data_IF_847883071100
#
_entry.id   IF_847883071100
#
_cell.length_a   1.000
_cell.length_b   1.000
_cell.length_c   1.000
_cell.angle_alpha   90.00
_cell.angle_beta   90.00
_cell.angle_gamma   90.00
#
_symmetry.space_group_name_H-M   'P 1'
#
loop_
_entity.id
_entity.type
_entity.pdbx_description
1 polymer ?
#
# COMPACT_ATOMS: atom_id res chain seq x y z
N UNK A 1 -0.82 -25.42 -7.05
CA UNK A 1 -0.83 -23.96 -6.42
C UNK A 1 -1.67 -22.97 -6.62
N UNK A 2 -2.23 -22.47 -5.04
CA UNK A 2 -2.83 -21.65 -4.72
C UNK A 2 -3.28 -20.56 -5.55
N UNK A 3 -4.28 -20.09 -6.02
CA UNK A 3 -4.66 -19.05 -6.98
C UNK A 3 -4.69 -17.92 -5.47
N UNK A 4 -3.26 -16.90 -6.10
CA UNK A 4 -3.45 -15.55 -4.66
C UNK A 4 -3.96 -14.39 -5.63
N UNK A 5 -5.04 -14.55 -6.43
CA UNK A 5 -5.96 -13.46 -7.54
C UNK A 5 -6.56 -13.00 -6.41
N UNK A 6 -6.93 -13.48 -5.66
CA UNK A 6 -8.64 -13.38 -4.81
C UNK A 6 -7.87 -12.60 -4.14
N UNK A 7 -6.73 -12.89 -2.84
CA UNK A 7 -5.98 -12.00 -2.19
C UNK A 7 -5.66 -10.97 -2.54
N UNK A 8 -5.08 -10.99 -4.04
CA UNK A 8 -4.55 -9.30 -4.58
C UNK A 8 -5.68 -8.06 -4.43
N UNK A 9 -7.14 -8.69 -5.14
CA UNK A 9 -7.83 -8.19 -5.50
C UNK A 9 -8.59 -7.85 -3.96
N UNK A 10 -8.65 -8.68 -3.11
CA UNK A 10 -9.38 -8.12 -1.29
C UNK A 10 -7.95 -7.07 -1.25
N UNK A 11 -6.76 -7.27 -0.85
CA UNK A 11 -5.72 -6.12 -0.61
C UNK A 11 -6.25 -5.05 -1.26
N UNK A 12 -6.25 -4.64 -2.64
CA UNK A 12 -6.39 -4.04 -3.13
C UNK A 12 -7.82 -3.25 -2.98
N UNK A 13 -9.26 -3.30 -3.06
CA UNK A 13 -10.15 -3.19 -2.67
C UNK A 13 -10.29 -2.30 -0.99
N UNK A 14 -10.02 -3.19 -0.02
CA UNK A 14 -9.74 -3.30 1.35
C UNK A 14 -9.08 -1.63 1.35
N UNK A 15 -7.82 -1.98 0.71
CA UNK A 15 -6.57 -0.44 0.89
C UNK A 15 -7.02 0.34 -0.02
N UNK A 16 -8.11 0.39 -1.42
CA UNK A 16 -8.27 1.68 -1.87
C UNK A 16 -9.43 2.49 -0.67
N UNK A 17 -10.68 1.33 -0.40
CA UNK A 17 -11.75 2.06 0.37
C UNK A 17 -10.97 2.68 1.71
N UNK A 18 -9.81 2.53 2.15
CA UNK A 18 -9.58 2.71 3.22
C UNK A 18 -8.62 3.90 3.45
N UNK A 19 -8.16 4.03 2.28
CA UNK A 19 -7.37 4.88 1.78
C UNK A 19 -8.17 6.06 0.68
N UNK A 20 -9.61 6.08 0.33
CA UNK A 20 -10.61 6.81 0.54
C UNK A 20 -11.18 7.59 1.58
N UNK A 21 -11.19 6.59 2.80
CA UNK A 21 -11.75 7.16 4.02
C UNK A 21 -10.76 8.20 4.80
N UNK A 22 -9.19 7.75 5.01
CA UNK A 22 -8.15 8.61 5.03
C UNK A 22 -7.94 9.98 4.37
N UNK A 23 -8.22 9.64 2.72
CA UNK A 23 -8.26 10.52 2.31
C UNK A 23 -9.00 12.00 3.08
N UNK A 24 -10.30 11.45 3.26
CA UNK A 24 -11.42 12.59 3.86
C UNK A 24 -10.58 13.10 4.87
N UNK A 25 -10.27 12.42 5.61
CA UNK A 25 -9.95 12.46 7.44
C UNK A 25 -9.13 13.87 7.15
N UNK A 26 -7.92 13.21 6.15
CA UNK A 26 -6.50 13.81 5.94
C UNK A 26 -6.92 15.16 5.65
N UNK A 27 -7.95 15.39 5.17
CA UNK A 27 -8.22 16.72 4.72
C UNK A 27 -8.45 18.10 5.39
N UNK A 28 -9.10 17.04 6.89
CA UNK A 28 -9.33 18.00 8.13
C UNK A 28 -8.38 18.02 8.93
N UNK A 29 -7.69 17.41 8.98
CA UNK A 29 -6.29 16.61 10.07
C UNK A 29 -5.41 18.17 9.60
N UNK A 30 -4.48 18.61 10.68
CA UNK A 30 -3.09 19.39 10.40
C UNK A 30 -2.46 18.48 9.37
N UNK A 31 -1.52 19.12 8.81
CA UNK A 31 -0.48 18.53 7.34
C UNK A 31 0.08 17.72 8.43
N UNK A 32 0.85 18.02 9.82
CA UNK A 32 1.69 17.00 10.10
C UNK A 32 1.25 15.61 10.55
N UNK A 33 0.48 15.57 10.33
CA UNK A 33 -0.28 14.15 10.83
C UNK A 33 -1.01 13.19 9.60
N UNK A 34 -0.77 14.12 8.52
CA UNK A 34 -1.29 13.33 7.08
C UNK A 34 -0.84 11.94 6.64
N UNK A 35 0.67 12.45 6.95
CA UNK A 35 1.56 10.92 6.26
C UNK A 35 1.58 10.07 7.32
N UNK A 36 1.36 10.17 8.49
CA UNK A 36 1.30 8.77 9.16
C UNK A 36 -0.17 8.34 8.69
N UNK A 37 -1.37 8.89 8.00
CA UNK A 37 -2.14 8.32 7.68
C UNK A 37 -2.34 7.49 6.68
N UNK A 38 -1.32 7.44 5.62
CA UNK A 38 -0.79 6.68 4.55
C UNK A 38 -0.73 5.68 4.31
N UNK A 39 -0.20 5.36 5.70
CA UNK A 39 0.29 4.03 6.04
C UNK A 39 -0.69 3.09 6.49
N UNK A 40 -2.06 3.77 7.35
CA UNK A 40 -3.05 2.97 7.97
C UNK A 40 -3.45 2.05 6.96
N UNK A 41 -4.52 2.55 5.84
CA UNK A 41 -5.06 1.81 4.84
C UNK A 41 -4.39 0.66 4.17
N UNK A 42 -3.01 0.69 4.38
CA UNK A 42 -1.84 -0.81 3.86
C UNK A 42 -2.00 -1.27 5.09
N UNK A 43 -1.62 -1.09 6.05
CA UNK A 43 -1.50 -2.33 7.56
C UNK A 43 -3.22 -2.98 7.67
N UNK A 44 -4.16 -1.81 7.71
CA UNK A 44 -5.39 -2.63 7.30
C UNK A 44 -5.90 -3.98 6.61
N UNK A 45 -5.45 -3.05 5.22
CA UNK A 45 -5.52 -4.17 4.23
C UNK A 45 -4.57 -5.56 3.96
N UNK A 46 -3.04 -5.68 4.19
CA UNK A 46 -2.37 -6.48 4.42
C UNK A 46 -2.92 -7.55 5.65
N UNK A 47 -3.21 -7.20 7.02
CA UNK A 47 -3.80 -7.46 8.15
C UNK A 47 -5.37 -8.12 7.55
N UNK A 48 -6.46 -7.63 7.05
CA UNK A 48 -7.85 -8.35 6.46
C UNK A 48 -7.24 -9.53 5.48
N UNK A 49 -6.34 -9.19 4.81
CA UNK A 49 -6.11 -10.29 3.92
C UNK A 49 -5.44 -11.61 4.59
N UNK A 50 -4.53 -11.26 5.75
CA UNK A 50 -3.63 -12.89 6.00
C UNK A 50 -5.04 -13.40 6.88
N UNK A 51 -5.52 -12.70 7.84
CA UNK A 51 -6.78 -13.30 8.24
C UNK A 51 -7.76 -14.24 7.45
N UNK A 52 -8.19 -13.31 6.52
CA UNK A 52 -8.77 -14.19 4.95
C UNK A 52 -7.98 -15.43 4.59
N UNK A 53 -6.74 -14.83 4.57
CA UNK A 53 -5.67 -16.46 4.28
C UNK A 53 -5.32 -17.53 5.04
N UNK A 54 -5.55 -17.26 6.33
CA UNK A 54 -5.37 -18.41 7.65
C UNK A 54 -6.89 -19.02 7.90
N UNK A 55 -8.12 -18.34 7.57
CA UNK A 55 -9.09 -18.78 7.89
C UNK A 55 -9.37 -19.76 6.55
N UNK A 56 -9.00 -19.32 5.44
CA UNK A 56 -9.50 -20.28 3.74
C UNK A 56 -8.27 -21.21 3.59
N UNK A 57 -7.68 -21.29 4.03
CA UNK A 57 -6.05 -22.07 3.61
C UNK A 57 -6.06 -23.36 4.64
N UNK A 58 -6.34 -22.28 6.25
CA UNK A 58 -6.16 -23.19 7.70
C UNK A 58 -4.59 -23.78 8.06
N UNK A 59 -3.67 -22.58 7.30
CA UNK A 59 -2.33 -22.63 7.48
C UNK A 59 -1.78 -21.20 7.10
N UNK A 60 -0.56 -20.95 7.55
CA UNK A 60 0.25 -20.12 7.48
C UNK A 60 0.71 -19.67 5.97
N UNK A 61 0.92 -19.23 5.45
CA UNK A 61 1.49 -18.82 3.69
C UNK A 61 2.64 -19.26 4.01
N UNK A 62 3.27 -20.22 2.78
CA UNK A 62 4.74 -20.72 2.41
C UNK A 62 5.51 -19.38 2.44
N UNK A 63 6.83 -20.23 1.70
CA UNK A 63 7.81 -19.40 1.83
C UNK A 63 7.25 -18.31 0.56
N UNK A 64 7.28 -18.90 -0.87
CA UNK A 64 6.81 -19.02 -1.72
C UNK A 64 5.60 -17.88 -1.93
N UNK A 65 4.79 -17.76 -1.50
CA UNK A 65 3.41 -17.25 -1.09
C UNK A 65 3.72 -15.79 -0.77
N UNK A 66 4.40 -16.44 0.74
CA UNK A 66 4.98 -14.76 1.44
C UNK A 66 5.47 -13.63 0.56
N UNK A 67 6.42 -14.08 -0.29
CA UNK A 67 7.13 -13.26 -1.24
C UNK A 67 6.44 -12.66 -2.41
N UNK A 68 5.14 -13.58 -2.72
CA UNK A 68 4.46 -13.44 -3.90
C UNK A 68 3.54 -12.41 -3.91
N UNK A 69 2.71 -12.49 -1.99
CA UNK A 69 1.72 -11.41 -1.65
C UNK A 69 2.33 -9.79 -1.16
N UNK A 70 3.94 -10.44 -0.65
CA UNK A 70 4.61 -9.58 -0.09
C UNK A 70 4.92 -8.39 -1.07
N UNK A 71 5.46 -8.93 -2.19
CA UNK A 71 5.62 -7.65 -3.23
C UNK A 71 4.47 -7.52 -4.61
N UNK A 72 3.46 -8.68 -4.42
CA UNK A 72 1.96 -8.34 -5.03
C UNK A 72 1.34 -7.03 -4.34
N UNK A 73 1.40 -6.51 -2.88
CA UNK A 73 0.74 -5.93 -2.29
C UNK A 73 1.61 -4.60 -2.44
N UNK A 74 3.11 -4.60 -2.58
CA UNK A 74 3.74 -3.21 -2.53
C UNK A 74 3.40 -2.75 -4.31
N UNK A 75 3.29 -3.62 -5.28
CA UNK A 75 3.33 -3.31 -6.48
C UNK A 75 1.68 -2.42 -6.32
N UNK A 76 0.61 -3.42 -5.81
CA UNK A 76 -0.58 -3.04 -5.97
C UNK A 76 -0.86 -1.25 -5.35
N UNK A 77 -0.26 -1.14 -4.14
CA UNK A 77 -0.64 -0.08 -3.22
C UNK A 77 0.20 1.09 -4.28
N UNK A 78 1.45 0.95 -4.46
CA UNK A 78 2.12 2.03 -5.34
C UNK A 78 1.73 2.01 -7.06
N UNK A 79 1.08 1.06 -7.33
CA UNK A 79 0.50 1.48 -8.69
C UNK A 79 -0.94 1.86 -8.67
N UNK A 80 -1.73 1.65 -7.71
CA UNK A 80 -3.19 2.72 -7.21
C UNK A 80 -2.71 3.93 -6.99
N UNK A 81 -1.60 4.03 -6.03
CA UNK A 81 -1.34 5.59 -5.96
C UNK A 81 -0.77 6.40 -6.87
N UNK A 82 -0.12 6.18 -7.64
CA UNK A 82 0.55 6.32 -9.08
C UNK A 82 -0.55 6.89 -9.66
N UNK A 83 -1.29 6.02 -9.78
CA UNK A 83 -2.88 6.68 -10.80
C UNK A 83 -3.46 7.71 -10.22
N UNK A 84 -3.73 7.76 -9.05
CA UNK A 84 -4.23 8.82 -8.34
C UNK A 84 -3.43 9.81 -8.54
N UNK A 85 -2.43 9.65 -8.24
CA UNK A 85 -1.54 11.17 -8.41
C UNK A 85 -1.60 11.64 -9.75
N UNK A 86 -1.45 10.56 -10.88
CA UNK A 86 -1.74 11.00 -12.00
C UNK A 86 -2.73 11.70 -12.35
N UNK A 87 -4.25 11.15 -11.63
CA UNK A 87 -5.47 11.38 -12.62
C UNK A 87 -5.65 12.68 -11.94
N UNK A 88 -5.09 12.94 -10.43
CA UNK A 88 -5.48 13.99 -9.84
C UNK A 88 -4.64 15.57 -10.42
N UNK A 89 -3.36 14.79 -11.09
CA UNK A 89 -2.55 16.21 -12.06
C UNK A 89 -3.17 16.35 -13.08
N UNK A 90 -4.19 15.47 -13.70
CA UNK A 90 -4.98 15.37 -14.99
C UNK A 90 -6.29 16.37 -14.88
N UNK A 91 -6.96 16.02 -13.54
CA UNK A 91 -7.80 16.79 -13.23
C UNK A 91 -7.80 18.52 -12.62
N UNK A 92 -6.72 18.48 -12.20
CA UNK A 92 -6.55 19.87 -11.90
C UNK A 92 -6.08 20.67 -12.83
N UNK A 93 -5.48 19.92 -13.78
CA UNK A 93 -4.57 20.63 -14.79
C UNK A 93 -5.66 21.41 -15.65
N UNK A 94 -6.78 20.40 -16.00
CA UNK A 94 -7.63 20.96 -16.86
C UNK A 94 -8.61 22.61 -16.15
N UNK A 95 -8.33 22.97 -14.75
CA UNK A 95 -8.68 24.08 -14.08
C UNK A 95 -7.76 24.89 -14.07
N UNK A 96 -6.07 24.64 -13.91
CA UNK A 96 -4.95 24.93 -14.14
C UNK A 96 -4.04 24.86 -14.80
N UNK A 97 -3.76 25.18 -16.07
CA UNK A 97 -2.91 24.95 -17.03
C UNK A 97 -1.37 25.42 -16.08
N UNK A 98 -1.27 25.76 -15.39
CA UNK A 98 0.65 26.23 -15.02
C UNK A 98 0.44 24.71 -14.25
N UNK A 99 -0.16 24.20 -13.48
CA UNK A 99 -0.26 22.84 -12.71
C UNK A 99 0.62 21.86 -13.49
N UNK A 100 0.39 22.12 -14.92
CA UNK A 100 0.98 20.77 -15.78
C UNK A 100 2.40 21.27 -16.26
N UNK A 101 2.57 22.59 -16.27
CA UNK A 101 3.68 23.16 -16.58
C UNK A 101 4.83 22.72 -15.36
N UNK A 102 4.36 23.63 -13.99
CA UNK A 102 5.16 23.38 -13.18
C UNK A 102 5.40 21.63 -12.78
N UNK A 103 4.93 21.12 -13.01
CA UNK A 103 5.14 19.47 -12.76
C UNK A 103 6.18 18.93 -13.64
N UNK A 104 6.27 19.45 -15.15
CA UNK A 104 6.98 19.15 -16.12
C UNK A 104 8.58 19.54 -15.53
N UNK A 105 8.18 20.89 -15.08
CA UNK A 105 9.95 22.05 -14.66
C UNK A 105 9.83 21.32 -13.41
N UNK A 106 9.56 21.01 -12.09
CA UNK A 106 9.65 19.55 -11.07
C UNK A 106 10.46 18.66 -11.67
N UNK A 107 9.56 17.79 -12.77
CA UNK A 107 10.31 16.30 -13.27
C UNK A 107 11.61 16.77 -14.19
N UNK A 108 11.89 18.05 -14.51
CA UNK A 108 13.38 18.14 -14.93
C UNK A 108 14.44 18.47 -13.82
N UNK A 109 13.95 19.03 -12.76
CA UNK A 109 15.38 18.92 -11.42
C UNK A 109 15.65 17.36 -11.34
N UNK A 110 17.11 17.25 -11.30
CA UNK A 110 17.43 15.67 -11.05
C UNK A 110 17.37 15.68 -9.56
N UNK A 111 17.62 16.99 -8.77
CA UNK A 111 17.42 16.74 -7.31
C UNK A 111 15.98 16.29 -6.39
N UNK A 112 15.10 17.00 -7.57
CA UNK A 112 13.96 16.74 -7.49
C UNK A 112 13.31 15.49 -7.55
N UNK A 113 13.96 14.46 -8.61
CA UNK A 113 13.87 13.36 -8.37
C UNK A 113 14.34 12.33 -7.90
N UNK A 114 15.72 13.15 -7.30
CA UNK A 114 16.12 11.96 -6.01
C UNK A 114 15.45 12.26 -5.11
N UNK A 115 15.37 13.16 -4.39
CA UNK A 115 14.31 13.98 -3.25
C UNK A 115 12.96 12.77 -3.08
N UNK A 116 12.42 12.69 -4.51
CA UNK A 116 11.17 11.94 -4.53
C UNK A 116 11.54 10.38 -4.53
N UNK A 117 12.66 9.84 -4.77
CA UNK A 117 12.53 8.88 -4.97
C UNK A 117 13.52 8.16 -3.53
N UNK A 118 14.29 9.08 -2.54
CA UNK A 118 13.98 9.00 -1.13
C UNK A 118 13.23 8.56 -0.52
N UNK A 119 12.15 9.54 -0.50
CA UNK A 119 11.13 9.60 0.11
C UNK A 119 10.40 8.54 0.23
N UNK A 120 9.99 8.18 -1.39
CA UNK A 120 9.36 6.86 -1.83
C UNK A 120 9.97 5.62 -1.11
N UNK A 121 11.36 5.37 -1.49
CA UNK A 121 12.05 4.16 -0.68
C UNK A 121 12.02 4.37 1.18
N UNK A 122 11.79 5.44 1.64
CA UNK A 122 11.72 5.60 3.13
C UNK A 122 10.45 4.95 3.42
N UNK A 123 9.70 5.16 2.63
CA UNK A 123 8.39 4.70 3.15
C UNK A 123 8.13 3.12 2.61
N UNK A 124 8.60 2.91 1.33
CA UNK A 124 8.02 1.11 1.11
C UNK A 124 9.05 0.38 1.26
N UNK A 125 10.05 0.67 1.64
CA UNK A 125 11.11 -0.03 2.37
C UNK A 125 10.29 -0.50 3.53
N UNK A 126 9.92 0.19 4.86
CA UNK A 126 9.34 -0.20 5.95
C UNK A 126 8.25 -0.98 5.66
N UNK A 127 7.00 -0.70 4.67
CA UNK A 127 6.12 -1.42 4.27
C UNK A 127 5.99 -2.48 3.95
N UNK A 128 7.10 -2.47 3.05
CA UNK A 128 7.71 -4.00 2.70
C UNK A 128 8.00 -4.85 3.50
N UNK A 129 9.02 -4.58 4.21
CA UNK A 129 9.60 -5.59 5.31
C UNK A 129 8.68 -5.34 6.48
N UNK A 130 7.26 -4.72 7.18
CA UNK A 130 6.31 -5.09 8.13
C UNK A 130 5.65 -6.73 7.26
N UNK A 131 5.13 -6.54 5.86
CA UNK A 131 4.51 -6.96 5.33
C UNK A 131 5.15 -8.55 4.79
N UNK A 132 6.70 -8.45 4.64
CA UNK A 132 7.04 -9.83 5.19
C UNK A 132 7.28 -10.71 6.04
N UNK A 133 7.95 -9.67 7.20
CA UNK A 133 7.87 -10.30 8.51
C UNK A 133 6.57 -10.95 8.55
N UNK A 134 5.44 -9.65 8.60
CA UNK A 134 3.79 -10.27 9.08
C UNK A 134 3.57 -11.90 8.49
N UNK A 135 3.78 -11.66 7.13
CA UNK A 135 3.35 -13.01 6.61
C UNK A 135 3.98 -13.97 6.28
N UNK A 136 5.12 -14.16 7.53
CA UNK A 136 6.15 -14.97 7.94
C UNK A 136 5.91 -15.32 9.25
N UNK A 137 6.73 -14.67 10.39
CA UNK A 137 6.18 -15.55 11.70
C UNK A 137 5.56 -14.99 12.10
N UNK A 138 4.83 -14.12 12.05
CA UNK A 138 3.59 -13.37 12.98
C UNK A 138 2.51 -14.54 11.95
N UNK A 139 2.43 -14.65 10.91
CA UNK A 139 1.58 -15.42 10.40
C UNK A 139 1.41 -16.68 10.75
N UNK A 140 2.46 -17.67 11.18
CA UNK A 140 2.76 -18.38 11.84
C UNK A 140 2.15 -18.75 13.33
N UNK A 141 2.58 -17.43 13.85
CA UNK A 141 2.23 -17.82 15.42
C UNK A 141 0.33 -17.21 15.51
N UNK A 142 -0.12 -16.53 14.66
CA UNK A 142 -1.64 -16.33 13.97
C UNK A 142 -2.62 -17.94 13.91
N UNK A 143 -1.73 -18.80 13.24
CA UNK A 143 -2.43 -19.80 12.82
C UNK A 143 -2.35 -20.85 13.62
N UNK A 144 -0.81 -21.21 14.24
CA UNK A 144 -1.04 -22.02 15.90
C UNK A 144 -2.10 -21.45 16.53
N UNK A 145 -2.16 -20.30 17.05
CA UNK A 145 -3.19 -19.57 18.03
C UNK A 145 -4.67 -20.03 17.39
N UNK A 146 -5.06 -19.67 16.08
CA UNK A 146 -6.65 -20.32 15.81
C UNK A 146 -6.38 -21.72 15.74
N UNK A 147 -5.63 -22.47 15.53
CA UNK A 147 -6.08 -23.69 15.18
C UNK A 147 -5.57 -25.01 16.06
N UNK A 148 -4.56 -24.39 16.32
CA UNK A 148 -3.68 -26.01 17.35
C UNK A 148 -3.97 -25.17 18.83
N UNK A 149 -4.58 -23.99 19.43
CA UNK A 149 -4.63 -23.92 20.71
C UNK A 149 -3.79 -24.00 21.72
#
# INVERSE_FOLDING_TARGET
MISLRLYYLWFFIVCLISSLIAGVIAAILPNSIGGVLTAIPYLIAMIFVLFKFLKKQHRAPTLSEKKRLSLGFSLIFWGYNACGLLLGLFIFARKDPEIWQNFILYFKQPMFLITVVAIWLMIAAPLFLITYWFYGAQAQRMANKMFNG
#
